data_IF_130337306949
#
_entry.id   IF_130337306949
#
_cell.length_a   1.000
_cell.length_b   1.000
_cell.length_c   1.000
_cell.angle_alpha   90.00
_cell.angle_beta   90.00
_cell.angle_gamma   90.00
#
_symmetry.space_group_name_H-M   'P 1'
#
loop_
_entity.id
_entity.type
_entity.pdbx_description
1 polymer ?
#
# COMPACT_ATOMS: atom_id res chain seq x y z
N UNK A 1 54.82 -60.21 -35.95
CA UNK A 1 54.03 -60.39 -35.37
C UNK A 1 53.48 -59.40 -34.34
N UNK A 2 51.75 -59.08 -34.72
CA UNK A 2 51.10 -57.82 -34.54
C UNK A 2 50.97 -58.00 -32.41
N UNK A 3 50.91 -57.19 -31.91
CA UNK A 3 50.54 -57.03 -30.44
C UNK A 3 49.61 -55.81 -30.53
N UNK A 4 48.37 -55.35 -30.65
CA UNK A 4 47.52 -54.55 -30.49
C UNK A 4 47.26 -54.28 -29.42
N UNK A 5 46.67 -53.25 -28.28
CA UNK A 5 45.90 -53.03 -27.53
C UNK A 5 46.18 -52.06 -26.37
N UNK A 6 45.14 -50.45 -26.51
CA UNK A 6 45.61 -49.67 -25.62
C UNK A 6 44.02 -48.50 -25.55
N UNK A 7 42.84 -49.19 -25.59
CA UNK A 7 41.66 -48.85 -25.94
C UNK A 7 41.61 -47.87 -24.46
N UNK A 8 41.74 -46.85 -24.62
CA UNK A 8 41.31 -45.69 -23.43
C UNK A 8 39.87 -45.99 -23.23
N UNK A 9 39.46 -45.95 -21.70
CA UNK A 9 37.79 -45.87 -21.44
C UNK A 9 37.79 -44.06 -21.23
N UNK A 10 37.78 -43.27 -22.20
CA UNK A 10 37.23 -41.79 -22.15
C UNK A 10 35.94 -41.87 -22.79
N UNK A 11 34.78 -42.16 -22.30
CA UNK A 11 33.45 -42.25 -22.26
C UNK A 11 32.54 -41.45 -21.49
N UNK A 12 32.43 -42.27 -20.26
CA UNK A 12 30.89 -41.81 -19.27
C UNK A 12 31.13 -40.46 -18.52
N UNK A 13 32.49 -39.89 -17.97
CA UNK A 13 32.37 -38.55 -17.69
C UNK A 13 32.08 -37.19 -18.35
N UNK A 14 32.83 -37.47 -19.94
CA UNK A 14 32.52 -36.47 -20.63
C UNK A 14 31.10 -36.28 -20.70
N UNK A 15 30.13 -37.37 -21.45
CA UNK A 15 29.12 -37.36 -21.46
C UNK A 15 28.28 -37.20 -20.18
N UNK A 16 28.21 -37.54 -18.59
CA UNK A 16 27.92 -36.71 -17.73
C UNK A 16 27.77 -35.31 -17.64
N UNK A 17 29.15 -34.97 -17.73
CA UNK A 17 29.39 -33.13 -17.95
C UNK A 17 28.10 -32.81 -19.06
N UNK A 18 28.29 -33.34 -20.40
CA UNK A 18 27.23 -32.39 -21.57
C UNK A 18 26.08 -32.52 -20.87
N UNK A 19 25.57 -33.48 -20.24
CA UNK A 19 24.31 -33.66 -19.91
C UNK A 19 24.12 -32.69 -18.75
N UNK A 20 25.01 -32.60 -18.09
CA UNK A 20 24.69 -31.18 -16.73
C UNK A 20 24.71 -29.79 -17.27
N UNK A 21 25.35 -29.73 -18.37
CA UNK A 21 25.74 -28.25 -19.39
C UNK A 21 24.49 -27.78 -20.01
N UNK A 22 23.85 -29.06 -20.85
CA UNK A 22 22.80 -29.05 -21.32
C UNK A 22 21.56 -28.69 -20.40
N UNK A 23 21.31 -29.38 -18.97
CA UNK A 23 20.61 -28.88 -18.08
C UNK A 23 20.58 -27.64 -17.49
N UNK A 24 21.71 -27.16 -17.61
CA UNK A 24 21.65 -25.79 -17.06
C UNK A 24 21.72 -24.80 -17.91
N UNK A 25 22.42 -25.04 -18.97
CA UNK A 25 21.78 -24.28 -20.17
C UNK A 25 19.94 -23.86 -20.63
N UNK A 26 19.31 -25.45 -20.22
CA UNK A 26 17.70 -24.69 -20.36
C UNK A 26 17.16 -24.34 -18.90
N UNK A 27 17.60 -24.55 -18.19
CA UNK A 27 17.50 -24.14 -16.79
C UNK A 27 17.42 -21.96 -17.32
N UNK A 28 18.72 -21.86 -17.99
CA UNK A 28 18.84 -20.74 -17.91
C UNK A 28 17.80 -19.55 -18.45
N UNK A 29 17.59 -20.79 -19.58
CA UNK A 29 16.87 -20.19 -20.99
C UNK A 29 15.48 -20.02 -20.08
N UNK A 30 15.19 -20.89 -19.62
CA UNK A 30 13.54 -21.21 -19.16
C UNK A 30 13.26 -19.94 -17.89
N UNK A 31 14.25 -19.47 -17.21
CA UNK A 31 14.42 -18.62 -16.58
C UNK A 31 14.71 -17.03 -17.11
N UNK A 32 15.78 -16.45 -18.24
CA UNK A 32 15.46 -15.34 -18.74
C UNK A 32 13.89 -15.46 -19.31
N UNK A 33 13.09 -16.33 -19.97
CA UNK A 33 12.21 -16.43 -20.56
C UNK A 33 10.83 -15.94 -19.57
N UNK A 34 10.93 -16.38 -18.53
CA UNK A 34 10.51 -15.84 -16.68
C UNK A 34 10.59 -14.15 -16.71
N UNK A 35 11.83 -13.68 -16.76
CA UNK A 35 12.01 -12.61 -16.09
C UNK A 35 11.74 -11.55 -17.46
N UNK A 36 11.62 -12.16 -18.97
CA UNK A 36 10.81 -11.24 -19.66
C UNK A 36 9.38 -11.46 -19.47
N UNK A 37 8.87 -12.42 -19.59
CA UNK A 37 7.40 -12.44 -19.22
C UNK A 37 6.94 -11.90 -17.86
N UNK A 38 7.28 -11.97 -16.69
CA UNK A 38 7.21 -10.86 -16.04
C UNK A 38 7.39 -9.98 -15.61
N UNK A 39 8.44 -9.28 -17.10
CA UNK A 39 8.52 -7.41 -16.82
C UNK A 39 7.39 -6.99 -17.90
N UNK A 40 7.68 -7.80 -18.58
CA UNK A 40 5.80 -7.23 -20.13
C UNK A 40 4.47 -7.17 -19.19
N UNK A 41 4.41 -8.18 -17.86
CA UNK A 41 3.46 -8.10 -16.99
C UNK A 41 3.16 -6.87 -16.38
N UNK A 42 4.14 -6.76 -15.85
CA UNK A 42 4.27 -5.50 -14.38
C UNK A 42 3.69 -4.30 -15.17
N UNK A 43 3.84 -3.94 -16.83
CA UNK A 43 3.89 -2.70 -17.40
C UNK A 43 2.46 -2.61 -17.27
N UNK A 44 1.49 -4.06 -17.40
CA UNK A 44 -0.11 -3.60 -17.98
C UNK A 44 -0.80 -3.62 -16.31
N UNK A 45 0.11 -3.87 -15.16
CA UNK A 45 -0.30 -3.53 -13.49
C UNK A 45 -0.04 -2.19 -13.19
N UNK A 46 0.98 -1.60 -13.51
CA UNK A 46 1.25 -0.48 -13.07
C UNK A 46 0.31 1.11 -13.51
N UNK A 47 -0.25 0.48 -15.06
CA UNK A 47 -0.99 1.55 -15.55
C UNK A 47 -2.89 1.87 -14.43
N UNK A 48 -3.12 0.43 -13.98
CA UNK A 48 -4.52 0.28 -12.96
C UNK A 48 -4.02 0.78 -11.89
N UNK A 49 -2.58 0.66 -11.02
CA UNK A 49 -2.47 1.00 -9.81
C UNK A 49 -2.00 2.95 -9.46
N UNK A 50 -1.12 3.06 -10.79
CA UNK A 50 -0.89 4.47 -10.98
C UNK A 50 -2.44 5.58 -11.13
N UNK A 51 -3.22 5.06 -12.16
CA UNK A 51 -3.95 5.65 -12.12
C UNK A 51 -5.55 5.72 -10.65
N UNK A 52 -4.78 4.56 -9.77
CA UNK A 52 -6.36 4.53 -8.68
C UNK A 52 -5.73 6.09 -7.69
N UNK A 53 -4.26 6.06 -7.78
CA UNK A 53 -3.16 6.82 -6.56
C UNK A 53 -4.14 8.33 -6.56
N UNK A 54 -3.65 8.68 -8.16
CA UNK A 54 -4.38 9.91 -8.76
C UNK A 54 -5.83 10.70 -8.38
N UNK A 55 -6.37 9.70 -8.04
CA UNK A 55 -7.96 9.76 -7.93
C UNK A 55 -8.58 9.94 -6.06
N UNK A 56 -7.37 9.30 -5.25
CA UNK A 56 -7.27 9.49 -4.04
C UNK A 56 -6.53 11.14 -3.15
N UNK A 57 -5.58 12.26 -4.32
CA UNK A 57 -5.18 12.69 -3.68
C UNK A 57 -6.53 13.98 -3.83
N UNK A 58 -6.88 13.95 -4.92
CA UNK A 58 -8.05 14.95 -5.70
C UNK A 58 -9.44 15.18 -4.46
N UNK A 59 -9.65 14.41 -4.17
CA UNK A 59 -10.81 14.46 -3.43
C UNK A 59 -11.18 15.51 -1.91
N UNK A 60 -10.16 15.94 -1.75
CA UNK A 60 -10.00 16.30 0.27
C UNK A 60 -10.40 17.96 -0.06
N UNK A 61 -10.84 18.34 -1.12
CA UNK A 61 -11.31 19.74 -0.93
C UNK A 61 -12.73 20.39 -1.04
N UNK A 62 -13.21 19.67 -0.23
CA UNK A 62 -14.82 20.34 -0.02
C UNK A 62 -15.15 20.81 1.26
N UNK A 63 -14.85 22.14 1.17
CA UNK A 63 -14.77 23.30 2.15
C UNK A 63 -16.57 22.90 3.16
N UNK A 64 -16.27 22.99 4.54
CA UNK A 64 -17.42 22.61 5.29
C UNK A 64 -17.74 24.35 5.89
N UNK A 65 -18.98 24.47 4.98
CA UNK A 65 -19.50 25.74 5.75
C UNK A 65 -20.40 25.20 7.12
N UNK A 66 -19.45 26.43 8.43
CA UNK A 66 -20.13 26.30 9.88
C UNK A 66 -20.65 27.49 9.73
N UNK A 67 -21.98 27.75 9.90
CA UNK A 67 -23.02 29.01 10.86
C UNK A 67 -22.88 28.19 12.43
N UNK A 68 -22.97 28.90 12.93
CA UNK A 68 -23.22 30.30 13.06
C UNK A 68 -22.58 30.73 14.62
N UNK A 69 -22.38 32.09 14.73
CA UNK A 69 -21.65 32.82 16.16
C UNK A 69 -19.99 32.78 16.73
N UNK A 70 -19.79 33.11 15.92
CA UNK A 70 -17.84 33.68 17.26
C UNK A 70 -17.66 35.69 16.06
N UNK A 71 -17.59 36.38 16.71
CA UNK A 71 -16.94 37.38 16.32
C UNK A 71 -16.05 37.43 15.32
N UNK A 72 -16.33 38.31 14.45
CA UNK A 72 -15.20 38.71 13.65
C UNK A 72 -13.65 37.96 13.66
N UNK A 73 -13.56 36.40 13.11
CA UNK A 73 -12.70 35.95 12.39
C UNK A 73 -12.63 36.55 10.81
N UNK A 74 -11.32 37.58 10.41
CA UNK A 74 -11.03 37.97 8.95
C UNK A 74 -11.31 36.82 8.38
N UNK A 75 -11.79 37.35 6.95
CA UNK A 75 -12.35 36.13 5.57
C UNK A 75 -10.68 35.40 5.84
N UNK A 76 -10.53 33.89 5.90
CA UNK A 76 -9.36 33.34 5.35
C UNK A 76 -9.49 33.53 3.81
N UNK A 77 -8.06 34.37 3.64
CA UNK A 77 -8.13 34.21 1.99
C UNK A 77 -7.77 33.44 1.72
N UNK A 78 -7.96 32.19 -0.17
CA UNK A 78 -8.05 31.06 -0.21
C UNK A 78 -6.71 30.94 -0.45
N UNK A 79 -5.83 30.13 0.53
CA UNK A 79 -4.86 29.66 0.60
C UNK A 79 -4.67 28.47 -0.33
N UNK A 80 -3.78 28.54 -1.47
CA UNK A 80 -3.55 27.42 -2.56
C UNK A 80 -2.48 26.26 -1.38
N UNK A 81 -3.70 25.90 -1.04
CA UNK A 81 -3.14 23.93 0.03
C UNK A 81 -2.74 23.32 -1.08
N UNK A 82 -2.06 23.54 -2.30
CA UNK A 82 -1.61 22.40 -3.08
C UNK A 82 0.24 23.35 -3.08
N UNK A 83 0.06 24.27 -2.66
CA UNK A 83 1.94 25.15 -3.02
C UNK A 83 2.63 24.37 -2.21
N UNK A 84 3.45 22.98 -2.27
CA UNK A 84 4.39 22.96 -1.70
C UNK A 84 5.21 23.66 -0.79
N UNK A 85 5.54 24.96 -1.49
CA UNK A 85 6.59 25.79 -0.49
C UNK A 85 5.69 26.40 0.40
N UNK A 86 4.58 26.83 0.62
CA UNK A 86 3.77 26.74 2.56
C UNK A 86 4.03 25.52 3.18
N UNK A 87 3.61 24.95 2.26
CA UNK A 87 3.74 23.65 3.82
C UNK A 87 5.34 23.96 3.89
N UNK A 88 6.35 23.39 3.19
CA UNK A 88 7.39 23.67 4.24
C UNK A 88 7.67 25.17 5.22
N UNK A 89 7.08 26.42 4.48
CA UNK A 89 7.16 28.03 5.25
C UNK A 89 6.04 28.44 5.68
N UNK A 90 5.28 27.93 6.53
CA UNK A 90 3.68 28.64 6.62
C UNK A 90 3.86 30.05 6.55
N UNK A 91 3.26 31.12 5.60
CA UNK A 91 2.99 32.41 6.41
C UNK A 91 1.95 32.88 7.64
N UNK A 92 1.72 31.93 7.99
CA UNK A 92 0.69 32.19 9.23
C UNK A 92 0.72 31.62 10.63
N UNK A 93 1.78 30.89 11.15
CA UNK A 93 2.32 30.61 12.15
C UNK A 93 1.48 31.41 13.65
N UNK A 94 1.10 30.57 14.30
CA UNK A 94 -0.07 31.34 15.79
C UNK A 94 1.16 31.40 16.76
N UNK A 95 2.58 31.01 16.75
CA UNK A 95 3.43 30.74 17.62
C UNK A 95 4.74 31.32 17.08
N UNK A 96 5.45 32.75 18.37
CA UNK A 96 6.21 33.19 18.09
C UNK A 96 7.77 33.05 18.19
N UNK A 97 7.90 31.84 17.44
CA UNK A 97 9.20 30.70 17.34
C UNK A 97 10.13 30.45 16.22
N UNK A 98 10.88 30.78 15.96
CA UNK A 98 11.92 30.33 14.86
C UNK A 98 11.74 28.96 14.64
N UNK A 99 12.36 28.55 13.14
CA UNK A 99 12.53 27.14 12.84
C UNK A 99 13.29 26.52 13.82
N UNK A 100 14.70 27.15 14.20
CA UNK A 100 15.50 26.19 14.98
C UNK A 100 14.99 25.70 16.05
N UNK A 101 14.35 26.88 17.12
CA UNK A 101 13.64 26.63 18.08
C UNK A 101 12.66 25.64 18.45
N UNK A 102 11.28 25.59 17.23
CA UNK A 102 10.34 24.70 16.87
C UNK A 102 11.37 22.92 16.65
N UNK A 103 12.15 23.29 16.21
CA UNK A 103 13.16 22.35 15.94
C UNK A 103 13.90 21.56 16.87
N UNK A 104 14.45 22.05 17.88
CA UNK A 104 15.12 22.05 19.06
C UNK A 104 14.01 21.61 20.39
N UNK A 105 12.39 22.01 20.31
CA UNK A 105 11.68 21.32 20.78
C UNK A 105 11.06 19.97 20.10
N UNK A 106 11.00 19.79 19.10
CA UNK A 106 10.67 18.30 18.46
C UNK A 106 11.26 17.83 19.00
N UNK A 107 12.98 18.19 18.71
CA UNK A 107 13.90 16.56 19.06
C UNK A 107 14.28 16.89 21.09
N UNK A 108 13.67 17.56 21.46
CA UNK A 108 13.99 17.27 22.49
C UNK A 108 12.25 16.55 23.51
N UNK A 109 11.54 16.36 22.43
CA UNK A 109 10.59 15.41 22.91
C UNK A 109 11.13 14.36 23.63
N UNK A 110 10.27 13.70 24.73
CA UNK A 110 10.81 12.70 25.66
C UNK A 110 11.09 11.93 24.87
N UNK A 111 12.11 10.96 24.34
CA UNK A 111 12.08 9.85 24.26
C UNK A 111 11.48 8.82 25.42
N UNK A 112 9.72 8.62 25.00
CA UNK A 112 8.85 7.72 25.84
C UNK A 112 10.03 6.91 26.62
N UNK A 113 10.56 7.02 27.64
CA UNK A 113 11.54 5.12 28.40
C UNK A 113 11.00 3.77 28.19
N UNK A 114 9.54 4.68 28.17
CA UNK A 114 8.32 3.38 28.04
C UNK A 114 6.84 3.36 27.95
N UNK A 115 6.04 2.75 28.00
CA UNK A 115 4.34 2.75 28.25
C UNK A 115 3.98 1.84 28.97
N UNK A 116 3.04 2.89 29.85
CA UNK A 116 2.73 2.34 31.25
C UNK A 116 1.42 1.07 30.72
N UNK A 117 1.97 -0.19 29.92
CA UNK A 117 1.71 -1.45 29.53
C UNK A 117 2.15 -1.63 27.99
N UNK A 118 2.32 -2.64 28.13
CA UNK A 118 3.13 -3.82 27.23
C UNK A 118 2.70 -3.66 25.61
N UNK A 119 3.13 -2.86 25.11
CA UNK A 119 2.81 -2.21 23.67
C UNK A 119 3.43 -3.56 22.70
N UNK A 120 2.59 -4.23 22.10
CA UNK A 120 2.75 -5.05 21.07
C UNK A 120 2.84 -4.18 19.82
N UNK A 121 3.52 -4.29 19.28
CA UNK A 121 3.77 -3.83 17.52
C UNK A 121 2.51 -4.34 16.54
N UNK A 122 1.98 -3.29 16.16
CA UNK A 122 0.70 -3.37 15.30
C UNK A 122 0.32 -3.05 13.69
N UNK A 123 0.42 -3.62 13.55
CA UNK A 123 0.19 -3.14 12.34
C UNK A 123 -1.11 -2.72 11.29
N UNK A 124 -1.50 -1.91 11.05
CA UNK A 124 -2.50 -1.31 10.56
C UNK A 124 -2.82 -1.62 8.81
N UNK A 125 -3.96 -2.30 8.99
CA UNK A 125 -4.32 -2.78 6.94
C UNK A 125 -5.46 -1.89 6.89
N UNK A 126 -5.14 -0.99 5.72
CA UNK A 126 -6.46 -0.17 4.73
C UNK A 126 -6.77 -1.18 4.01
N UNK A 127 -7.99 -1.60 3.14
CA UNK A 127 -8.59 -1.74 2.27
C UNK A 127 -9.56 -0.69 2.15
N UNK A 128 -9.23 -0.30 0.71
CA UNK A 128 -10.19 0.71 -0.15
C UNK A 128 -10.59 -0.59 -1.40
N UNK A 129 -12.03 -0.41 -1.36
CA UNK A 129 -12.82 -1.12 -2.01
C UNK A 129 -13.89 -0.36 -2.75
N UNK A 130 -14.15 -1.03 -3.79
CA UNK A 130 -15.66 0.10 -4.61
C UNK A 130 -16.65 -1.17 -4.18
N UNK A 131 -16.61 -2.13 -3.52
CA UNK A 131 -17.71 -3.51 -3.10
C UNK A 131 -17.13 -4.49 -2.34
N UNK A 132 -17.18 -5.79 -3.51
CA UNK A 132 -16.67 -6.75 -2.23
C UNK A 132 -15.38 -6.83 -1.86
N UNK A 133 -14.57 -7.08 -0.53
CA UNK A 133 -13.19 -7.13 -0.53
C UNK A 133 -12.64 -8.42 -1.37
N UNK A 134 -11.95 -8.72 -2.24
CA UNK A 134 -11.12 -9.47 -3.06
C UNK A 134 -10.28 -10.23 -2.08
N UNK A 135 -10.67 -11.59 -1.90
CA UNK A 135 -9.62 -12.35 -1.62
C UNK A 135 -9.96 -12.74 -0.22
N UNK A 136 -11.33 -12.13 0.13
CA UNK A 136 -11.62 -12.35 1.21
C UNK A 136 -11.35 -13.79 2.10
N UNK A 137 -12.05 -14.38 1.50
CA UNK A 137 -11.81 -15.73 2.27
C UNK A 137 -9.92 -16.32 2.42
N UNK A 138 -9.36 -15.47 1.55
CA UNK A 138 -7.57 -15.59 2.39
C UNK A 138 -7.20 -14.70 2.87
N UNK A 139 -7.92 -13.61 3.46
CA UNK A 139 -7.40 -12.80 4.61
C UNK A 139 -7.93 -13.27 5.84
N UNK A 140 -9.66 -13.92 5.31
CA UNK A 140 -9.66 -14.32 7.27
C UNK A 140 -9.15 -15.70 7.72
N UNK A 141 -8.57 -15.94 6.58
CA UNK A 141 -7.71 -17.05 6.97
C UNK A 141 -6.12 -16.48 7.32
N UNK A 142 -5.76 -15.45 6.84
CA UNK A 142 -4.52 -14.71 7.28
C UNK A 142 -4.80 -13.96 8.71
N UNK A 143 -5.74 -13.29 8.95
CA UNK A 143 -6.06 -12.74 10.09
C UNK A 143 -6.92 -13.47 11.47
N UNK A 144 -7.30 -14.96 11.10
CA UNK A 144 -7.62 -15.44 12.11
C UNK A 144 -6.70 -15.83 13.68
N UNK A 145 -7.10 -15.32 14.67
CA UNK A 145 -6.25 -15.82 15.78
C UNK A 145 -5.11 -14.83 16.31
N UNK A 146 -4.79 -13.34 15.47
CA UNK A 146 -4.14 -13.05 15.64
C UNK A 146 -4.47 -11.33 15.57
N UNK A 147 -5.27 -10.97 16.10
CA UNK A 147 -6.32 -10.16 16.67
C UNK A 147 -5.33 -9.28 17.38
N UNK A 148 -4.63 -9.27 18.12
CA UNK A 148 -3.85 -8.31 18.75
C UNK A 148 -2.49 -7.89 17.58
N UNK A 149 -2.05 -8.32 17.35
CA UNK A 149 -1.19 -7.97 16.25
C UNK A 149 -1.54 -6.66 14.98
N UNK A 150 -2.83 -6.91 14.83
CA UNK A 150 -3.38 -5.89 13.76
C UNK A 150 -4.69 -5.25 13.56
N UNK A 151 -5.07 -3.93 13.03
CA UNK A 151 -5.59 -3.41 13.31
C UNK A 151 -6.25 -3.40 11.83
N UNK A 152 -7.48 -3.96 11.24
CA UNK A 152 -8.52 -4.05 9.75
C UNK A 152 -9.42 -2.59 9.63
N UNK A 153 -8.84 -1.72 8.33
CA UNK A 153 -9.53 -0.83 8.54
C UNK A 153 -10.23 -1.19 6.61
N UNK A 154 -11.68 -1.39 6.81
CA UNK A 154 -12.23 -1.37 5.32
C UNK A 154 -13.46 -0.19 4.93
N UNK A 155 -12.76 1.08 3.95
CA UNK A 155 -13.29 1.45 3.29
C UNK A 155 -14.61 1.12 2.04
N UNK A 156 -15.09 1.43 1.93
CA UNK A 156 -16.28 1.10 1.25
C UNK A 156 -17.04 2.29 0.55
N UNK A 157 -17.92 2.17 -0.17
CA UNK A 157 -18.97 2.94 -0.66
C UNK A 157 -20.14 3.37 0.28
N UNK A 158 -21.29 4.10 0.46
CA UNK A 158 -21.77 4.26 1.28
C UNK A 158 -23.64 3.30 1.52
N UNK A 159 -23.22 2.78 -0.04
CA UNK A 159 -24.13 2.01 -0.67
C UNK A 159 -23.89 0.36 -0.48
N UNK A 160 -22.38 0.29 -0.32
CA UNK A 160 -22.16 -1.43 -0.11
C UNK A 160 -22.32 -1.91 1.31
N UNK A 161 -23.10 -2.89 1.87
CA UNK A 161 -23.30 -3.82 2.92
C UNK A 161 -22.14 -4.77 2.92
N UNK A 162 -20.94 -4.58 3.58
CA UNK A 162 -20.19 -5.69 4.36
C UNK A 162 -20.93 -6.99 4.91
N UNK A 163 -20.85 -7.89 4.47
CA UNK A 163 -21.92 -9.26 5.15
C UNK A 163 -20.43 -9.91 5.38
N UNK A 164 -20.53 -9.70 6.82
CA UNK A 164 -18.98 -11.19 7.07
C UNK A 164 -20.03 -11.70 8.76
N UNK A 165 -19.49 -12.71 9.30
CA UNK A 165 -20.10 -13.54 10.19
C UNK A 165 -19.65 -12.27 11.44
N UNK A 166 -20.07 -12.68 12.76
CA UNK A 166 -19.99 -11.81 13.89
C UNK A 166 -18.04 -11.87 14.24
N UNK A 167 -17.92 -13.30 14.00
CA UNK A 167 -16.77 -13.70 14.10
C UNK A 167 -15.24 -13.56 13.19
N UNK A 168 -16.23 -12.66 12.23
CA UNK A 168 -14.99 -12.57 11.35
C UNK A 168 -13.38 -10.98 11.43
N UNK A 169 -12.91 -11.43 11.39
CA UNK A 169 -11.55 -9.67 11.46
C UNK A 169 -12.46 -8.84 11.22
N UNK A 170 -12.65 -8.86 9.67
CA UNK A 170 -13.32 -7.86 9.34
C UNK A 170 -15.26 -7.16 10.13
N UNK A 171 -15.69 -7.65 10.67
CA UNK A 171 -16.89 -7.42 11.55
C UNK A 171 -16.70 -6.21 11.77
N UNK A 172 -17.70 -4.99 11.61
CA UNK A 172 -17.46 -3.68 12.37
C UNK A 172 -16.27 -2.83 12.04
N UNK A 173 -15.34 -3.24 10.83
CA UNK A 173 -14.21 -2.37 10.52
C UNK A 173 -14.80 -1.48 9.51
N UNK A 174 -15.56 -1.55 8.88
CA UNK A 174 -16.55 -0.63 7.67
C UNK A 174 -16.18 0.55 8.38
N UNK A 175 -16.14 1.19 6.98
CA UNK A 175 -15.62 2.77 7.55
C UNK A 175 -16.53 3.41 6.07
N UNK A 176 -17.30 4.14 6.06
CA UNK A 176 -18.37 4.29 4.59
C UNK A 176 -17.64 5.60 3.98
N UNK A 177 -18.13 6.02 2.89
CA UNK A 177 -17.44 6.41 1.88
C UNK A 177 -18.48 7.99 2.27
N UNK A 178 -17.80 9.10 1.65
CA UNK A 178 -18.72 10.45 1.81
C UNK A 178 -19.36 10.43 0.46
N UNK A 179 -20.59 10.97 0.94
CA UNK A 179 -21.69 10.55 -0.44
C UNK A 179 -21.29 11.69 -1.24
N UNK A 180 -21.19 11.49 -2.81
CA UNK A 180 -20.78 12.57 -3.76
C UNK A 180 -21.87 12.33 -5.14
N UNK A 181 -22.58 13.55 -4.28
CA UNK A 181 -24.11 14.05 -5.01
C UNK A 181 -24.33 13.96 -6.77
N UNK A 182 -22.49 14.31 -7.32
CA UNK A 182 -22.58 14.58 -8.65
C UNK A 182 -22.79 13.23 -9.11
N UNK A 183 -22.51 11.43 -8.77
CA UNK A 183 -22.41 10.43 -9.67
C UNK A 183 -24.23 10.37 -9.30
N UNK A 184 -24.85 10.18 -9.02
CA UNK A 184 -26.10 10.03 -8.87
C UNK A 184 -27.21 10.40 -9.54
N UNK A 185 -27.00 11.81 -9.69
CA UNK A 185 -27.73 12.01 -11.23
C UNK A 185 -27.41 11.50 -12.62
N UNK A 186 -26.33 11.31 -12.74
CA UNK A 186 -26.26 10.44 -13.95
C UNK A 186 -26.30 9.13 -14.14
N UNK A 187 -27.41 8.56 -13.21
CA UNK A 187 -27.32 7.04 -13.55
C UNK A 187 -29.03 6.86 -13.21
N UNK A 188 -29.78 8.03 -13.36
CA UNK A 188 -31.19 8.60 -13.55
C UNK A 188 -31.86 9.00 -15.02
N UNK A 189 -30.72 8.57 -15.67
CA UNK A 189 -31.11 8.55 -17.32
C UNK A 189 -31.04 7.77 -18.48
#
# INVERSE_FOLDING_TARGET
>A
MARNRGDKEEGPEKLMGLLKLVQILSLLVIFVAGVILGLASSSHINQYFTSQAQLFLTNNIASTKLSDNCTVVKPCEKVDCLNMERFVHPDNVIHSMTDDQVFWRASLLPQKKGYPFDRVPKVAFMFLTRGPLPLLPLWERFFRGHDQYFSIYVHTPQDYLLNVSIDSPFHGRKIPSKMQYLFMLNRKG
#
